data_IF_064668719408
#
_entry.id   IF_064668719408
#
_cell.length_a   1.000
_cell.length_b   1.000
_cell.length_c   1.000
_cell.angle_alpha   90.00
_cell.angle_beta   90.00
_cell.angle_gamma   90.00
#
_symmetry.space_group_name_H-M   'P 1'
#
loop_
_entity.id
_entity.type
_entity.pdbx_description
1 polymer ?
#
# COMPACT_ATOMS: atom_id res chain seq x y z
N UNK A 1 14.37 43.40 -47.38
CA UNK A 1 14.18 41.87 -47.42
C UNK A 1 14.58 41.30 -45.59
N UNK A 2 13.88 41.21 -45.16
CA UNK A 2 13.70 39.77 -44.04
C UNK A 2 14.41 41.00 -42.84
N UNK A 3 13.90 41.44 -42.14
CA UNK A 3 12.97 40.53 -40.61
C UNK A 3 14.10 40.73 -39.60
N UNK A 4 13.35 41.00 -38.24
CA UNK A 4 13.63 40.70 -36.98
C UNK A 4 14.60 39.84 -36.19
N UNK A 5 14.84 40.00 -34.82
CA UNK A 5 14.72 40.50 -33.83
C UNK A 5 15.07 40.51 -32.65
N UNK A 6 15.12 40.46 -31.72
CA UNK A 6 15.46 40.70 -30.04
C UNK A 6 16.18 39.44 -29.86
N UNK A 7 17.05 39.43 -28.91
CA UNK A 7 17.63 38.54 -28.35
C UNK A 7 18.07 38.89 -27.09
N UNK A 8 16.88 38.57 -26.54
CA UNK A 8 16.70 38.60 -24.80
C UNK A 8 16.47 36.73 -24.77
N UNK A 9 17.24 36.02 -23.82
CA UNK A 9 17.47 34.81 -23.63
C UNK A 9 18.69 34.63 -22.63
N UNK A 10 18.31 34.54 -21.16
CA UNK A 10 17.32 33.81 -19.99
C UNK A 10 18.22 32.86 -19.50
N UNK A 11 18.55 33.41 -17.87
CA UNK A 11 18.76 32.56 -17.15
C UNK A 11 18.67 31.13 -17.55
N UNK A 12 19.60 30.11 -17.22
CA UNK A 12 18.94 28.88 -17.09
C UNK A 12 18.43 28.16 -15.36
N UNK A 13 17.34 28.43 -15.68
CA UNK A 13 16.35 27.78 -14.69
C UNK A 13 16.44 25.90 -14.70
N UNK A 14 17.15 25.51 -14.01
CA UNK A 14 17.31 24.14 -13.68
C UNK A 14 15.77 23.68 -12.85
N UNK A 15 15.10 23.28 -14.00
CA UNK A 15 13.98 22.83 -13.92
C UNK A 15 13.96 21.20 -13.32
N UNK A 16 13.83 21.02 -11.85
CA UNK A 16 13.89 19.20 -11.65
C UNK A 16 12.52 18.84 -12.26
N UNK A 17 13.34 17.49 -12.96
CA UNK A 17 12.29 16.76 -13.92
C UNK A 17 11.16 15.74 -12.84
N UNK A 18 10.06 16.60 -12.65
CA UNK A 18 8.95 15.51 -12.08
C UNK A 18 8.75 14.73 -13.58
N UNK A 19 9.03 13.34 -13.32
CA UNK A 19 8.32 12.32 -13.84
C UNK A 19 7.42 11.93 -13.43
N UNK A 20 6.04 13.04 -13.33
CA UNK A 20 4.81 12.34 -13.17
C UNK A 20 4.22 12.05 -14.16
N UNK A 21 4.64 10.13 -14.53
CA UNK A 21 3.95 8.81 -15.30
C UNK A 21 2.43 8.67 -14.78
N UNK A 22 1.99 9.44 -15.30
CA UNK A 22 0.18 9.01 -15.38
C UNK A 22 -0.14 7.82 -16.40
N UNK A 23 -0.41 6.57 -16.24
CA UNK A 23 -0.47 6.02 -16.94
C UNK A 23 -1.87 5.47 -16.55
N UNK A 24 -2.96 6.14 -16.92
CA UNK A 24 -4.78 5.96 -17.29
C UNK A 24 -4.75 4.50 -17.38
N UNK A 25 -4.65 3.24 -16.27
CA UNK A 25 -5.25 2.22 -16.72
C UNK A 25 -6.73 2.13 -16.15
N UNK A 26 -7.52 2.10 -17.20
CA UNK A 26 -8.96 1.27 -16.91
C UNK A 26 -9.09 -0.29 -16.12
N UNK A 27 -9.26 -0.15 -15.15
CA UNK A 27 -10.13 -1.20 -14.81
C UNK A 27 -10.75 -0.42 -12.87
N UNK A 28 -11.79 -0.90 -13.30
CA UNK A 28 -12.60 -0.43 -11.92
C UNK A 28 -12.86 -1.60 -10.62
N UNK A 29 -12.45 -0.63 -9.71
CA UNK A 29 -12.29 -0.99 -8.17
C UNK A 29 -12.03 0.30 -8.07
N UNK A 30 -13.15 0.80 -7.19
CA UNK A 30 -13.49 2.02 -6.65
C UNK A 30 -12.47 2.57 -6.22
N UNK A 31 -11.95 3.79 -6.52
CA UNK A 31 -11.22 4.76 -5.88
C UNK A 31 -11.99 5.44 -4.95
N UNK A 32 -12.52 5.41 -3.66
CA UNK A 32 -12.88 6.06 -2.86
C UNK A 32 -11.88 7.23 -2.12
N UNK A 33 -12.10 8.50 -2.22
CA UNK A 33 -10.99 9.51 -2.32
C UNK A 33 -11.38 9.62 -0.69
N UNK A 34 -10.58 9.92 0.42
CA UNK A 34 -10.66 10.36 1.32
C UNK A 34 -10.59 11.58 1.66
N UNK A 35 -11.35 12.47 1.74
CA UNK A 35 -10.62 14.27 1.35
C UNK A 35 -10.86 14.47 3.16
N UNK A 36 -9.24 15.06 3.62
CA UNK A 36 -9.18 15.36 4.52
C UNK A 36 -7.64 16.73 4.48
N UNK A 37 -7.74 17.67 4.05
CA UNK A 37 -6.78 19.06 4.51
C UNK A 37 -5.56 18.36 3.81
N UNK A 38 -4.90 19.23 2.07
CA UNK A 38 -3.86 19.52 1.49
C UNK A 38 -3.16 18.43 1.17
N UNK A 39 -3.17 17.44 1.12
CA UNK A 39 -2.40 16.36 0.45
C UNK A 39 -3.98 15.16 0.70
N UNK A 40 -4.58 14.53 -0.15
CA UNK A 40 -5.36 13.11 -0.35
C UNK A 40 -4.19 12.37 -1.05
N UNK A 41 -3.96 11.50 0.16
CA UNK A 41 -2.86 10.50 -0.31
C UNK A 41 -4.15 9.48 -0.45
N UNK A 42 -3.87 8.82 -2.08
CA UNK A 42 -4.82 7.32 -2.72
C UNK A 42 -3.93 6.43 -2.35
N UNK A 43 -4.58 5.54 -1.33
CA UNK A 43 -4.20 4.06 -1.06
C UNK A 43 -4.71 3.42 -2.39
N UNK A 44 -3.52 2.35 -2.55
CA UNK A 44 -3.81 1.52 -3.53
C UNK A 44 -3.95 0.17 -3.55
N UNK A 45 -4.45 -0.75 -4.01
CA UNK A 45 -3.85 -2.17 -3.60
C UNK A 45 -2.64 -2.52 -4.52
N UNK A 46 -1.83 -3.85 -4.02
CA UNK A 46 -0.81 -4.08 -4.97
C UNK A 46 0.06 -3.15 -4.72
N UNK A 47 0.14 -2.20 -3.59
CA UNK A 47 0.83 -1.42 -3.43
C UNK A 47 1.83 -1.63 -1.81
N UNK A 48 2.90 -1.65 -1.58
CA UNK A 48 3.50 -1.50 -0.49
C UNK A 48 3.76 -0.54 0.49
N UNK A 49 3.04 0.14 1.65
CA UNK A 49 3.47 1.03 2.45
C UNK A 49 4.55 0.71 3.90
N UNK A 50 5.58 1.29 3.63
CA UNK A 50 6.62 0.71 4.71
C UNK A 50 6.62 1.76 5.51
N UNK A 51 7.81 1.47 6.40
CA UNK A 51 8.23 2.25 7.48
C UNK A 51 8.89 3.03 6.74
N UNK A 52 9.37 4.24 6.85
CA UNK A 52 9.88 5.21 6.54
C UNK A 52 11.57 5.05 7.19
N UNK A 53 11.61 4.10 8.04
CA UNK A 53 12.75 4.24 8.72
C UNK A 53 13.53 3.19 8.42
N UNK A 54 12.94 1.92 7.65
CA UNK A 54 13.37 0.95 7.13
C UNK A 54 14.26 1.80 6.02
N UNK A 55 14.92 1.16 5.54
CA UNK A 55 15.84 1.12 4.06
C UNK A 55 15.34 0.38 3.20
N UNK A 56 14.79 1.17 2.04
CA UNK A 56 14.09 0.92 0.95
C UNK A 56 14.67 -1.04 0.33
N UNK A 57 13.72 -1.58 -0.11
CA UNK A 57 13.78 -2.53 -0.19
C UNK A 57 13.22 -3.77 0.47
N UNK A 58 13.45 -5.28 0.66
CA UNK A 58 13.17 -6.24 1.25
C UNK A 58 13.24 -6.44 2.78
N UNK A 59 13.85 -5.82 3.37
CA UNK A 59 14.48 -5.90 4.91
C UNK A 59 13.28 -5.09 5.11
N UNK A 60 12.17 -3.93 4.84
CA UNK A 60 11.05 -3.29 5.10
C UNK A 60 10.05 -4.27 6.06
N UNK A 61 9.72 -3.09 7.23
CA UNK A 61 8.29 -3.42 7.70
C UNK A 61 7.16 -2.54 6.79
N UNK A 62 6.38 -3.47 6.17
CA UNK A 62 5.95 -3.07 5.27
C UNK A 62 4.11 -3.43 5.22
N UNK A 63 3.20 -2.88 4.74
CA UNK A 63 1.96 -3.51 4.72
C UNK A 63 1.57 -3.18 3.29
N UNK A 64 0.42 -4.32 2.88
CA UNK A 64 0.19 -4.30 1.34
C UNK A 64 -1.01 -5.01 1.29
N UNK A 65 -1.74 -4.70 0.30
CA UNK A 65 -2.83 -5.54 0.17
C UNK A 65 -2.68 -6.48 -1.70
N UNK A 66 -2.37 -7.94 -1.13
CA UNK A 66 -1.55 -8.29 -2.55
C UNK A 66 -3.22 -9.20 -3.74
N UNK A 67 -2.32 -9.00 -4.29
CA UNK A 67 -1.17 -10.24 -4.86
C UNK A 67 -0.25 -8.94 -5.32
N UNK A 68 1.28 -8.74 -5.17
CA UNK A 68 2.37 -8.32 -5.76
C UNK A 68 3.62 -9.24 -6.51
N UNK A 69 4.18 -8.81 -6.82
CA UNK A 69 4.60 -9.05 -7.72
C UNK A 69 5.49 -10.25 -7.09
N UNK A 70 6.25 -10.28 -5.82
CA UNK A 70 7.15 -11.00 -5.23
C UNK A 70 6.56 -12.04 -4.20
N UNK A 71 4.64 -11.46 -4.05
CA UNK A 71 3.76 -12.58 -3.23
C UNK A 71 2.55 -12.38 -3.46
N UNK A 72 2.22 -13.45 -3.72
CA UNK A 72 0.98 -14.15 -4.78
C UNK A 72 -0.23 -14.03 -4.07
N UNK A 73 -0.31 -13.96 -2.51
CA UNK A 73 -1.21 -13.96 -1.86
C UNK A 73 -2.16 -12.67 -1.55
N UNK A 74 -3.27 -13.31 -1.40
CA UNK A 74 -4.54 -12.05 -1.69
C UNK A 74 -5.24 -11.96 -0.24
N UNK A 75 -5.53 -10.75 0.35
CA UNK A 75 -5.40 -10.11 1.12
C UNK A 75 -4.73 -9.03 1.98
N UNK A 76 -5.11 -8.47 3.05
CA UNK A 76 -4.22 -7.48 4.00
C UNK A 76 -3.25 -8.81 4.45
N UNK A 77 -1.39 -7.98 4.27
CA UNK A 77 -0.44 -8.26 4.63
C UNK A 77 0.26 -7.45 5.27
N UNK A 78 1.18 -8.24 6.55
CA UNK A 78 2.25 -7.32 6.56
C UNK A 78 3.41 -8.15 6.87
N UNK A 79 4.43 -7.69 6.26
CA UNK A 79 5.94 -8.33 6.06
C UNK A 79 6.91 -7.68 7.00
N UNK A 80 7.47 -8.49 7.81
CA UNK A 80 8.80 -8.05 8.41
C UNK A 80 9.81 -8.48 7.80
N UNK A 81 10.98 -7.93 7.09
CA UNK A 81 11.98 -8.11 6.23
C UNK A 81 12.08 -9.04 5.47
N UNK A 82 11.52 -10.14 5.16
CA UNK A 82 11.63 -10.89 4.51
C UNK A 82 10.15 -11.35 3.94
N UNK A 83 9.91 -12.17 3.36
CA UNK A 83 8.40 -12.27 2.45
C UNK A 83 8.35 -14.10 3.05
N UNK A 84 9.03 -14.80 3.68
CA UNK A 84 8.99 -15.51 4.43
C UNK A 84 8.02 -15.16 6.44
N UNK A 85 8.24 -13.85 5.99
CA UNK A 85 7.59 -13.39 7.76
C UNK A 85 6.60 -12.39 7.25
N UNK A 86 5.56 -12.99 6.50
CA UNK A 86 4.49 -12.24 6.17
C UNK A 86 3.15 -12.63 6.98
N UNK A 87 2.54 -11.83 7.65
CA UNK A 87 1.28 -11.95 8.34
C UNK A 87 0.17 -11.91 7.75
N UNK A 88 -0.80 -12.77 7.66
CA UNK A 88 -2.20 -12.39 7.48
C UNK A 88 -2.95 -11.03 8.24
N UNK A 89 -3.49 -10.17 7.88
CA UNK A 89 -4.64 -8.91 8.82
C UNK A 89 -5.71 -9.46 8.58
N UNK A 90 -6.16 -10.43 9.18
CA UNK A 90 -7.37 -10.77 9.38
C UNK A 90 -8.45 -10.17 9.72
N UNK A 91 -8.05 -9.17 10.52
CA UNK A 91 -9.43 -8.20 11.00
C UNK A 91 -9.19 -7.19 11.88
N UNK A 92 -9.92 -6.21 12.23
CA UNK A 92 -9.79 -5.08 12.62
C UNK A 92 -8.82 -4.91 13.81
N UNK A 93 -8.63 -5.88 14.40
CA UNK A 93 -8.32 -5.75 16.08
C UNK A 93 -6.31 -6.11 15.89
N UNK A 94 -6.03 -5.98 14.75
CA UNK A 94 -4.68 -5.80 14.24
C UNK A 94 -4.59 -4.54 14.05
N UNK A 95 -5.70 -3.62 13.65
CA UNK A 95 -5.52 -2.39 12.89
C UNK A 95 -5.95 -1.42 14.08
N UNK A 96 -6.14 -1.70 15.57
CA UNK A 96 -6.69 -1.28 16.55
C UNK A 96 -5.27 -0.69 17.08
N UNK A 97 -5.46 0.99 17.09
CA UNK A 97 -4.52 1.66 17.43
C UNK A 97 -4.38 1.63 19.10
N UNK A 98 -5.16 1.35 19.65
CA UNK A 98 -5.14 1.34 21.03
C UNK A 98 -5.17 -0.61 22.08
N UNK A 99 -4.51 -1.10 21.01
CA UNK A 99 -4.20 -2.57 21.62
C UNK A 99 -2.63 -2.59 21.61
N UNK A 100 -2.53 -2.95 22.99
CA UNK A 100 -1.27 -3.46 23.50
C UNK A 100 -1.06 -4.92 23.75
N UNK A 101 -0.22 -5.37 22.60
CA UNK A 101 -0.20 -7.00 22.78
C UNK A 101 1.18 -7.06 23.54
N UNK A 102 1.07 -7.48 24.74
CA UNK A 102 1.98 -7.64 25.80
C UNK A 102 2.91 -8.81 24.69
N UNK A 103 4.18 -8.67 24.63
CA UNK A 103 5.39 -9.19 23.93
C UNK A 103 4.99 -9.55 22.22
N UNK A 104 4.09 -9.49 22.05
CA UNK A 104 4.10 -9.28 20.33
C UNK A 104 4.86 -8.21 19.44
N UNK A 105 5.98 -8.50 19.12
CA UNK A 105 6.56 -7.38 18.19
C UNK A 105 6.14 -7.36 17.09
N UNK A 106 5.07 -8.09 16.02
CA UNK A 106 4.45 -7.56 15.38
C UNK A 106 3.52 -6.79 15.01
N UNK A 107 2.51 -6.39 16.17
CA UNK A 107 1.72 -5.48 16.14
C UNK A 107 2.21 -4.25 16.66
N UNK A 108 3.19 -4.22 17.32
CA UNK A 108 4.27 -3.08 17.57
C UNK A 108 4.74 -2.24 15.96
N UNK A 109 5.68 -3.26 16.05
CA UNK A 109 5.94 -3.21 14.25
C UNK A 109 4.99 -2.72 13.31
N UNK A 110 3.54 -3.12 13.78
CA UNK A 110 2.46 -2.40 12.30
C UNK A 110 2.02 -1.07 12.70
N UNK A 111 1.67 -1.26 13.94
CA UNK A 111 1.20 0.38 14.67
C UNK A 111 2.13 1.46 14.07
N UNK A 112 3.20 0.92 14.16
CA UNK A 112 4.62 2.08 14.05
C UNK A 112 4.19 2.27 12.16
N UNK A 113 4.45 1.62 11.36
CA UNK A 113 4.02 2.01 9.84
C UNK A 113 2.41 2.62 9.55
N UNK A 114 1.35 2.11 10.15
CA UNK A 114 0.54 3.07 10.38
C UNK A 114 0.06 4.26 11.00
N UNK A 115 1.31 4.47 11.82
CA UNK A 115 1.13 5.68 12.10
C UNK A 115 1.94 6.53 11.45
N UNK A 116 3.06 5.89 10.09
CA UNK A 116 3.10 6.92 9.30
C UNK A 116 2.80 7.15 8.01
N UNK A 117 1.40 6.70 7.99
CA UNK A 117 0.88 6.68 6.78
C UNK A 117 -0.55 7.25 7.12
N UNK A 118 -1.14 8.74 7.21
CA UNK A 118 -2.34 8.76 7.42
C UNK A 118 -3.45 7.97 6.75
N UNK A 119 -4.73 8.03 7.13
CA UNK A 119 -5.45 7.29 6.35
C UNK A 119 -5.09 6.12 6.19
N UNK A 120 -4.09 5.17 6.33
CA UNK A 120 -3.74 4.10 5.40
C UNK A 120 -4.76 3.05 6.82
N UNK A 121 -4.75 3.12 7.97
CA UNK A 121 -5.63 2.17 8.68
C UNK A 121 -7.00 2.60 8.69
N UNK A 122 -7.65 3.37 8.27
CA UNK A 122 -9.30 3.40 7.68
C UNK A 122 -9.48 2.45 6.33
N UNK A 123 -8.18 2.89 5.46
CA UNK A 123 -8.21 2.35 4.10
C UNK A 123 -8.37 0.61 4.13
N UNK A 124 -7.41 0.55 5.21
CA UNK A 124 -7.48 -1.38 4.96
C UNK A 124 -8.94 -2.27 6.05
N UNK A 125 -9.33 -1.14 6.96
CA UNK A 125 -10.37 -1.61 7.81
C UNK A 125 -11.55 -1.50 6.61
N UNK A 126 -11.86 -0.77 6.14
CA UNK A 126 -12.96 -0.57 4.21
C UNK A 126 -12.59 -1.95 3.64
N UNK A 127 -11.77 -2.12 3.58
CA UNK A 127 -11.39 -3.27 2.10
C UNK A 127 -11.67 -4.89 3.46
N UNK A 128 -11.01 -4.46 4.83
CA UNK A 128 -11.39 -5.58 5.18
C UNK A 128 -12.84 -5.98 5.58
N UNK A 129 -14.09 -4.79 5.45
CA UNK A 129 -15.31 -5.59 5.83
C UNK A 129 -16.13 -5.57 4.51
N UNK A 130 -15.39 -4.97 3.17
CA UNK A 130 -15.92 -4.84 2.11
C UNK A 130 -15.37 -6.69 1.63
N UNK A 131 -14.49 -7.36 2.16
CA UNK A 131 -14.44 -8.78 1.77
C UNK A 131 -14.46 -9.90 3.16
N UNK A 132 -15.53 -9.07 4.43
CA UNK A 132 -15.91 -10.30 5.43
C UNK A 132 -16.62 -11.47 5.23
N UNK A 133 -17.29 -11.23 4.08
CA UNK A 133 -18.00 -12.71 3.31
C UNK A 133 -16.83 -13.51 2.69
N UNK A 134 -15.62 -12.82 2.52
CA UNK A 134 -14.59 -13.88 1.67
C UNK A 134 -14.14 -15.07 2.62
N UNK A 135 -13.66 -16.00 1.73
CA UNK A 135 -12.63 -17.09 2.27
C UNK A 135 -11.47 -16.92 1.91
N UNK A 136 -10.34 -17.34 2.88
CA UNK A 136 -9.09 -17.28 2.84
C UNK A 136 -8.76 -18.43 3.04
N UNK A 137 -7.98 -19.05 2.10
CA UNK A 137 -7.47 -20.44 1.90
C UNK A 137 -5.87 -20.48 1.84
N UNK A 138 -5.13 -21.49 2.52
CA UNK A 138 -4.29 -21.28 2.18
C UNK A 138 -3.11 -21.99 1.25
N UNK A 139 -2.54 -21.45 0.33
CA UNK A 139 -1.98 -21.76 -0.98
C UNK A 139 -0.94 -22.97 -0.23
N UNK A 140 -1.44 -23.88 -0.97
CA UNK A 140 0.00 -25.32 -0.59
C UNK A 140 0.90 -25.17 -1.76
N UNK A 141 0.89 -24.70 -2.76
CA UNK A 141 1.95 -24.56 -3.52
C UNK A 141 3.52 -23.65 -3.36
N UNK A 142 2.90 -22.29 -2.00
CA UNK A 142 4.32 -21.94 -2.00
C UNK A 142 4.85 -22.21 -0.24
N UNK A 143 6.03 -21.60 -0.08
CA UNK A 143 6.22 -22.10 0.99
C UNK A 143 6.07 -20.57 1.84
N UNK A 144 5.17 -19.71 1.77
CA UNK A 144 4.84 -18.40 2.16
C UNK A 144 3.81 -18.75 2.68
N UNK A 145 3.41 -17.46 3.67
CA UNK A 145 1.77 -17.39 4.14
C UNK A 145 1.03 -16.82 3.18
N UNK A 146 0.87 -17.31 1.84
CA UNK A 146 -0.06 -16.57 0.69
C UNK A 146 -1.27 -17.06 1.34
N UNK A 147 -2.73 -16.40 0.88
CA UNK A 147 -3.68 -17.26 1.07
C UNK A 147 -4.28 -16.95 -0.73
N UNK A 148 -4.89 -17.99 -0.73
CA UNK A 148 -6.02 -17.26 -2.13
C UNK A 148 -7.87 -17.33 -1.45
N UNK A 149 -7.89 -16.04 -2.11
CA UNK A 149 -9.26 -15.95 -1.71
C UNK A 149 -10.35 -15.98 -2.34
N UNK A 150 -11.47 -16.33 -2.23
CA UNK A 150 -12.92 -16.53 -2.42
C UNK A 150 -14.14 -16.11 -1.86
N UNK A 151 -14.82 -15.41 -2.49
CA UNK A 151 -15.75 -14.65 -2.19
C UNK A 151 -16.89 -14.90 -2.86
N UNK A 152 -18.01 -15.19 -2.39
CA UNK A 152 -19.30 -15.72 -2.27
C UNK A 152 -19.85 -14.31 -3.65
N UNK A 153 -20.37 -14.52 -4.37
CA UNK A 153 -20.91 -13.50 -5.54
C UNK A 153 -20.13 -12.78 -6.33
N UNK A 154 -18.58 -13.17 -6.28
CA UNK A 154 -17.82 -12.82 -7.34
C UNK A 154 -17.64 -13.90 -8.29
N UNK A 155 -18.82 -14.51 -9.32
CA UNK A 155 -17.99 -15.21 -10.14
C UNK A 155 -18.07 -14.50 -11.80
#
# INVERSE_FOLDING_TARGET
MTMLGLGAGSLKLVVCAMLGGGVIGTSVYSVKQVRGGGHSITYQEKTKYCDKRSKEGFQGRCVFIGPIPEFQGEGIYFQEATATNTHRITDETWLDSNRVWEGDSVGANLKEVLNQHPGLRDYLKRWLDGHKDCTFEKSVASNLNEHKMTCPGRQ
#
